data_IF_498627623917
#
_entry.id   IF_498627623917
#
_cell.length_a   1.000
_cell.length_b   1.000
_cell.length_c   1.000
_cell.angle_alpha   90.00
_cell.angle_beta   90.00
_cell.angle_gamma   90.00
#
_symmetry.space_group_name_H-M   'P 1'
#
loop_
_entity.id
_entity.type
_entity.pdbx_description
1 polymer ?
#
# COMPACT_ATOMS: atom_id res chain seq x y z
N UNK A 1 5.65 -65.06 -21.90
CA UNK A 1 5.66 -63.87 -21.48
C UNK A 1 6.54 -63.96 -20.03
N UNK A 2 7.79 -62.71 -19.75
CA UNK A 2 8.28 -62.73 -18.66
C UNK A 2 7.91 -61.93 -17.88
N UNK A 3 7.49 -62.92 -16.78
CA UNK A 3 6.72 -62.22 -15.65
C UNK A 3 7.63 -61.19 -14.63
N UNK A 4 8.92 -60.58 -15.06
CA UNK A 4 9.46 -59.32 -14.56
C UNK A 4 8.57 -58.35 -15.00
N UNK A 5 8.02 -58.46 -16.30
CA UNK A 5 7.43 -57.60 -17.31
C UNK A 5 6.23 -57.46 -17.01
N UNK A 6 5.53 -57.71 -16.59
CA UNK A 6 3.84 -58.10 -15.70
C UNK A 6 3.80 -57.27 -14.65
N UNK A 7 4.80 -57.90 -13.53
CA UNK A 7 4.50 -56.72 -12.56
C UNK A 7 5.13 -55.44 -12.56
N UNK A 8 5.89 -54.90 -13.61
CA UNK A 8 6.05 -53.79 -13.77
C UNK A 8 4.90 -53.02 -14.23
N UNK A 9 4.02 -53.48 -15.57
CA UNK A 9 2.95 -52.89 -15.81
C UNK A 9 1.91 -52.96 -14.49
N UNK A 10 1.53 -53.52 -13.75
CA UNK A 10 0.49 -53.71 -12.50
C UNK A 10 0.92 -52.67 -11.48
N UNK A 11 2.16 -52.28 -10.90
CA UNK A 11 2.69 -51.71 -10.52
C UNK A 11 2.02 -50.11 -10.59
N UNK A 12 2.71 -50.06 -12.55
CA UNK A 12 2.69 -48.55 -13.01
C UNK A 12 0.69 -48.36 -13.29
N UNK A 13 -0.20 -49.17 -12.86
CA UNK A 13 -1.51 -49.05 -13.28
C UNK A 13 -1.99 -48.74 -11.56
N UNK A 14 -1.44 -49.67 -10.98
CA UNK A 14 -1.89 -48.80 -9.69
C UNK A 14 -1.56 -47.09 -8.98
N UNK A 15 -0.61 -47.05 -9.20
CA UNK A 15 -0.11 -46.00 -8.94
C UNK A 15 -0.58 -44.32 -9.67
N UNK A 16 -1.16 -44.78 -10.99
CA UNK A 16 -2.02 -44.33 -11.94
C UNK A 16 -3.33 -43.89 -11.35
N UNK A 17 -4.45 -45.24 -10.91
CA UNK A 17 -5.26 -44.93 -10.66
C UNK A 17 -5.03 -44.63 -9.26
N UNK A 18 -4.48 -44.97 -8.38
CA UNK A 18 -4.23 -43.84 -7.21
C UNK A 18 -3.97 -42.74 -7.23
N UNK A 19 -3.03 -41.82 -8.43
CA UNK A 19 -2.93 -40.57 -8.54
C UNK A 19 -4.50 -40.04 -9.26
N UNK A 20 -5.25 -40.89 -9.52
CA UNK A 20 -6.60 -40.27 -10.25
C UNK A 20 -7.51 -40.13 -8.71
N UNK A 21 -7.62 -40.87 -8.09
CA UNK A 21 -8.87 -40.96 -6.84
C UNK A 21 -8.08 -39.60 -5.76
N UNK A 22 -6.70 -38.99 -5.99
CA UNK A 22 -6.46 -37.99 -4.78
C UNK A 22 -6.22 -36.77 -5.77
N UNK A 23 -7.10 -37.25 -6.73
CA UNK A 23 -7.17 -35.01 -7.43
C UNK A 23 -8.60 -35.06 -7.77
N UNK A 24 -9.96 -35.96 -6.63
CA UNK A 24 -11.12 -34.58 -6.36
C UNK A 24 -10.65 -32.96 -5.91
N UNK A 25 -10.55 -32.36 -7.35
CA UNK A 25 -10.31 -31.08 -7.06
C UNK A 25 -12.17 -30.53 -6.52
N UNK A 26 -12.48 -30.36 -5.44
CA UNK A 26 -13.45 -30.61 -4.76
C UNK A 26 -14.53 -29.29 -5.52
N UNK A 27 -15.33 -29.78 -6.51
CA UNK A 27 -15.79 -28.38 -7.16
C UNK A 27 -16.69 -27.59 -6.30
N UNK A 28 -16.80 -26.68 -6.81
CA UNK A 28 -16.89 -25.43 -6.24
C UNK A 28 -18.97 -25.40 -5.82
N UNK A 29 -19.46 -25.98 -6.47
CA UNK A 29 -20.89 -26.54 -6.32
C UNK A 29 -20.71 -27.68 -5.26
N UNK A 30 -20.11 -28.55 -5.01
CA UNK A 30 -19.59 -29.17 -4.00
C UNK A 30 -19.60 -29.05 -2.17
N UNK A 31 -18.36 -27.99 -2.49
CA UNK A 31 -18.44 -27.23 -1.41
C UNK A 31 -19.28 -26.10 -1.02
N UNK A 32 -19.81 -25.49 -2.06
CA UNK A 32 -21.31 -25.02 -1.48
C UNK A 32 -22.14 -25.43 -1.07
N UNK A 33 -22.96 -26.72 -1.08
CA UNK A 33 -23.42 -27.39 -1.02
C UNK A 33 -23.28 -28.43 0.29
N UNK A 34 -21.86 -28.58 0.70
CA UNK A 34 -21.63 -28.80 2.14
C UNK A 34 -21.65 -27.91 3.20
N UNK A 35 -21.10 -26.47 2.32
CA UNK A 35 -21.78 -25.35 4.05
C UNK A 35 -22.86 -25.08 3.52
N UNK A 36 -23.78 -25.11 2.75
CA UNK A 36 -25.02 -24.46 3.06
C UNK A 36 -26.22 -26.08 3.78
N UNK A 37 -25.33 -27.14 4.49
CA UNK A 37 -25.98 -27.86 4.87
C UNK A 37 -25.27 -28.21 6.61
N UNK A 38 -24.15 -27.53 6.15
CA UNK A 38 -23.54 -26.98 7.98
C UNK A 38 -24.01 -25.97 8.79
N UNK A 39 -24.33 -24.66 7.49
CA UNK A 39 -24.77 -23.29 8.17
C UNK A 39 -26.27 -24.12 8.72
N UNK A 40 -27.29 -25.28 7.92
CA UNK A 40 -28.48 -25.82 8.16
C UNK A 40 -28.36 -26.43 9.93
N UNK A 41 -27.14 -27.15 10.15
CA UNK A 41 -26.81 -27.89 11.06
C UNK A 41 -26.59 -26.57 12.16
N UNK A 42 -26.09 -25.90 12.18
CA UNK A 42 -25.70 -24.78 13.25
C UNK A 42 -27.00 -24.33 13.70
N UNK A 43 -27.39 -23.73 12.61
CA UNK A 43 -28.86 -23.33 12.62
C UNK A 43 -30.00 -24.09 13.33
N UNK A 44 -30.12 -25.30 13.66
CA UNK A 44 -30.92 -26.42 14.39
C UNK A 44 -30.23 -26.63 15.74
N UNK A 45 -28.87 -26.94 15.56
CA UNK A 45 -28.54 -26.79 16.84
C UNK A 45 -27.98 -25.70 18.05
N UNK A 46 -28.58 -24.58 17.92
CA UNK A 46 -28.65 -23.20 18.12
C UNK A 46 -27.03 -22.39 18.46
N UNK A 47 -26.25 -23.12 17.27
CA UNK A 47 -24.84 -22.47 17.68
C UNK A 47 -24.68 -22.10 16.63
N UNK A 48 -25.66 -21.28 16.14
CA UNK A 48 -25.37 -19.80 15.09
C UNK A 48 -25.65 -18.87 15.66
N UNK A 49 -24.18 -18.40 16.53
CA UNK A 49 -23.74 -17.17 17.30
C UNK A 49 -24.90 -16.04 16.84
N UNK A 50 -25.65 -15.37 16.99
CA UNK A 50 -26.79 -14.40 16.62
C UNK A 50 -25.90 -13.60 16.20
N UNK A 51 -25.16 -14.27 14.46
CA UNK A 51 -25.04 -12.77 13.38
C UNK A 51 -26.06 -11.70 13.08
N UNK A 52 -26.31 -10.63 14.11
CA UNK A 52 -26.61 -9.74 14.12
C UNK A 52 -26.13 -9.34 12.38
N UNK A 53 -26.60 -9.16 11.63
CA UNK A 53 -25.87 -8.02 10.52
C UNK A 53 -26.17 -6.94 11.30
N UNK A 54 -25.11 -6.57 12.11
CA UNK A 54 -23.97 -5.23 11.61
C UNK A 54 -23.90 -4.81 10.57
N UNK A 55 -25.08 -3.52 10.20
CA UNK A 55 -25.07 -3.07 8.73
C UNK A 55 -23.30 -2.58 9.00
N UNK A 56 -23.21 -3.78 8.39
CA UNK A 56 -21.77 -3.45 7.51
C UNK A 56 -21.88 -1.41 7.11
N UNK A 57 -21.41 -0.71 7.60
CA UNK A 57 -21.46 0.16 7.84
C UNK A 57 -20.58 0.53 6.59
N UNK A 58 -20.82 0.30 5.37
CA UNK A 58 -19.92 0.02 4.06
C UNK A 58 -19.86 1.64 3.79
N UNK A 59 -19.24 2.04 3.87
CA UNK A 59 -18.94 3.58 4.38
C UNK A 59 -18.42 3.78 2.19
N UNK A 60 -19.23 3.72 1.74
CA UNK A 60 -19.30 4.21 0.26
C UNK A 60 -18.64 5.56 0.29
N UNK A 61 -17.33 5.66 0.56
CA UNK A 61 -16.69 6.74 0.71
C UNK A 61 -15.77 6.69 -0.74
N UNK A 62 -15.92 7.65 -1.33
CA UNK A 62 -15.02 8.81 -2.64
C UNK A 62 -13.44 7.98 -2.15
N UNK A 63 -13.35 7.45 -3.61
CA UNK A 63 -11.87 7.00 -3.34
C UNK A 63 -10.84 8.37 -2.87
N UNK A 64 -9.92 8.43 -1.96
CA UNK A 64 -9.26 9.42 -1.36
C UNK A 64 -7.16 9.00 -1.80
N UNK A 65 -7.39 9.08 -2.78
CA UNK A 65 -5.86 8.78 -3.42
C UNK A 65 -4.60 9.59 -4.07
N UNK A 66 -3.57 10.03 -4.18
CA UNK A 66 -3.09 11.13 -4.74
C UNK A 66 -1.34 10.35 -5.00
N UNK A 67 -1.10 11.14 -6.53
CA UNK A 67 0.27 11.08 -6.80
C UNK A 67 0.76 12.01 -7.14
N UNK A 68 1.78 12.52 -7.28
CA UNK A 68 2.12 13.72 -7.90
C UNK A 68 3.95 13.57 -7.71
N UNK A 69 4.81 14.35 -8.77
CA UNK A 69 6.19 14.29 -9.13
C UNK A 69 6.72 15.74 -8.84
N UNK A 70 7.83 15.95 -8.75
CA UNK A 70 8.21 17.08 -9.05
C UNK A 70 8.38 17.44 -10.71
N UNK A 71 8.07 18.62 -10.72
CA UNK A 71 8.04 19.21 -11.92
C UNK A 71 9.42 19.17 -12.59
N UNK A 72 10.63 19.53 -11.53
CA UNK A 72 11.88 19.58 -12.10
C UNK A 72 12.74 19.29 -10.85
N UNK A 73 14.14 19.72 -11.44
CA UNK A 73 15.19 19.53 -10.17
C UNK A 73 15.39 20.77 -9.17
N UNK A 74 14.78 20.47 -8.00
CA UNK A 74 15.43 21.28 -6.89
C UNK A 74 16.89 21.35 -6.80
N UNK A 75 17.60 22.55 -6.54
CA UNK A 75 19.22 22.74 -6.14
C UNK A 75 18.75 23.75 -5.25
N UNK A 76 19.86 24.01 -3.81
CA UNK A 76 20.15 24.82 -2.69
C UNK A 76 18.86 25.05 -2.48
N UNK A 77 18.34 24.49 -1.79
CA UNK A 77 16.52 24.28 -1.32
C UNK A 77 16.72 24.98 0.26
N UNK A 78 16.49 25.79 0.78
CA UNK A 78 16.54 26.10 2.31
C UNK A 78 16.52 25.21 3.15
N UNK A 79 16.43 25.43 4.43
CA UNK A 79 16.16 24.88 5.18
C UNK A 79 14.15 25.11 5.58
N UNK A 80 13.36 24.08 5.84
CA UNK A 80 12.13 24.60 6.46
C UNK A 80 10.86 25.00 5.32
N UNK A 81 11.86 24.57 4.12
CA UNK A 81 10.90 24.75 2.40
C UNK A 81 9.90 23.10 2.63
N UNK A 82 8.88 24.03 2.13
CA UNK A 82 7.92 22.75 1.96
C UNK A 82 7.77 22.68 -0.08
N UNK A 83 8.32 21.11 0.30
CA UNK A 83 8.58 20.70 -1.24
C UNK A 83 7.22 20.55 -1.83
N UNK A 84 6.97 21.04 -3.16
CA UNK A 84 5.74 20.82 -4.18
C UNK A 84 6.21 19.95 -5.24
N UNK A 85 5.28 19.28 -5.33
CA UNK A 85 5.38 18.03 -6.32
C UNK A 85 4.09 18.37 -7.48
N UNK A 86 4.66 19.70 -8.32
CA UNK A 86 3.72 19.67 -9.27
C UNK A 86 3.32 19.09 -10.55
N UNK A 87 4.02 17.70 -10.61
CA UNK A 87 3.39 17.31 -11.55
C UNK A 87 2.38 16.13 -11.15
N UNK A 88 1.49 16.37 -11.01
CA UNK A 88 0.21 15.46 -10.15
C UNK A 88 -0.81 14.59 -11.40
N UNK A 89 -0.40 13.59 -11.43
CA UNK A 89 -0.71 12.30 -11.92
C UNK A 89 -2.40 12.00 -11.46
N UNK A 90 -2.78 11.41 -10.39
CA UNK A 90 -3.71 11.15 -9.63
C UNK A 90 -4.31 12.05 -8.45
N UNK A 91 -5.50 12.55 -8.20
CA UNK A 91 -5.74 13.20 -6.93
C UNK A 91 -7.64 12.77 -6.61
N UNK A 92 -7.57 11.70 -6.69
CA UNK A 92 -9.06 11.22 -6.03
C UNK A 92 -9.57 11.82 -4.68
N UNK A 93 -10.09 12.77 -4.88
CA UNK A 93 -10.85 13.25 -3.27
C UNK A 93 -10.13 14.51 -3.42
N UNK A 94 -9.79 14.88 -4.23
CA UNK A 94 -9.08 16.55 -4.59
C UNK A 94 -8.27 17.02 -2.84
N UNK A 95 -7.77 16.01 -2.20
CA UNK A 95 -6.98 16.33 -1.14
C UNK A 95 -5.50 16.99 -0.80
N UNK A 96 -4.85 16.54 -2.34
CA UNK A 96 -3.61 17.11 -2.61
C UNK A 96 -3.47 18.64 -3.25
N UNK A 97 -2.79 19.52 -2.71
CA UNK A 97 -2.56 21.06 -3.79
C UNK A 97 -1.48 20.96 -4.21
N UNK A 98 -0.63 20.99 -5.15
CA UNK A 98 -0.07 20.99 -5.87
C UNK A 98 0.83 22.37 -5.40
N UNK A 99 -0.19 23.27 -5.44
CA UNK A 99 0.54 25.58 -5.19
C UNK A 99 1.04 25.18 -3.63
N UNK A 100 0.63 24.19 -2.84
CA UNK A 100 1.24 24.32 -1.50
C UNK A 100 1.97 23.46 -0.99
N UNK A 101 1.42 22.37 -1.87
CA UNK A 101 3.01 21.00 -1.75
C UNK A 101 1.76 20.30 -0.83
N UNK A 102 0.70 20.27 0.26
CA UNK A 102 0.49 20.04 1.20
C UNK A 102 -0.86 18.90 0.39
N UNK A 103 -0.99 17.93 1.37
CA UNK A 103 -2.64 16.72 1.19
C UNK A 103 -3.28 17.98 2.42
N UNK A 104 -4.40 17.67 2.21
CA UNK A 104 -5.46 18.09 3.67
C UNK A 104 -6.54 16.92 3.63
N UNK A 105 -6.66 16.06 4.68
CA UNK A 105 -7.38 15.31 4.75
C UNK A 105 -9.14 15.55 4.20
N UNK A 106 -10.07 14.79 3.31
CA UNK A 106 -11.40 15.60 2.97
C UNK A 106 -12.24 14.67 4.57
N UNK A 107 -11.61 13.84 4.39
CA UNK A 107 -12.52 13.30 5.89
C UNK A 107 -12.04 12.25 6.57
N UNK A 108 -12.63 11.56 8.09
CA UNK A 108 -11.27 11.47 9.07
C UNK A 108 -11.19 9.73 8.39
N UNK A 109 -10.29 9.87 9.02
CA UNK A 109 -9.36 7.80 8.63
C UNK A 109 -7.99 7.97 8.67
N UNK A 110 -7.35 6.72 8.99
CA UNK A 110 -6.25 5.74 8.41
C UNK A 110 -5.95 6.51 6.78
N UNK A 111 -4.35 7.02 6.92
CA UNK A 111 -3.76 7.58 5.85
C UNK A 111 -2.60 6.62 5.85
N UNK A 112 -2.20 6.27 4.53
CA UNK A 112 -0.54 5.98 4.28
C UNK A 112 -0.49 7.25 3.26
N UNK A 113 1.06 7.54 3.54
CA UNK A 113 1.66 8.32 2.57
C UNK A 113 3.37 7.73 2.61
N UNK A 114 3.80 7.80 1.42
CA UNK A 114 5.39 7.63 0.95
C UNK A 114 5.71 8.64 -0.07
N UNK A 115 6.94 8.67 -0.14
CA UNK A 115 7.69 9.86 -0.45
C UNK A 115 8.77 9.65 -0.28
N UNK A 116 9.76 9.84 -1.87
CA UNK A 116 10.52 8.97 -2.82
C UNK A 116 11.33 10.42 -2.89
N UNK A 117 13.10 10.51 -2.76
CA UNK A 117 13.74 11.55 -3.47
C UNK A 117 14.75 11.00 -3.99
N UNK A 118 15.45 11.30 -4.93
CA UNK A 118 16.44 11.33 -5.93
C UNK A 118 17.68 11.85 -5.55
N UNK A 119 18.68 11.81 -5.09
CA UNK A 119 20.07 12.58 -5.21
C UNK A 119 21.06 12.28 -6.04
N UNK A 120 22.01 13.34 -6.54
CA UNK A 120 23.00 12.68 -6.97
C UNK A 120 24.22 13.06 -6.26
N UNK A 121 25.77 12.28 -6.30
CA UNK A 121 27.05 12.35 -5.85
C UNK A 121 27.05 13.37 -4.92
N UNK A 122 27.67 13.73 -3.31
CA UNK A 122 28.24 14.92 -3.21
C UNK A 122 26.59 15.66 -2.12
N UNK A 123 25.24 15.11 -2.86
CA UNK A 123 24.16 15.66 -2.20
C UNK A 123 23.58 15.45 -0.33
N UNK A 124 23.62 16.35 0.33
CA UNK A 124 23.04 16.03 1.25
C UNK A 124 21.46 16.69 1.01
N UNK A 125 20.40 15.62 1.65
CA UNK A 125 19.38 16.01 1.69
C UNK A 125 18.34 15.93 2.82
N UNK A 126 17.71 16.59 3.41
CA UNK A 126 17.32 15.81 4.90
C UNK A 126 15.58 16.46 4.37
N UNK A 127 14.36 15.08 4.44
CA UNK A 127 13.27 15.80 4.11
C UNK A 127 12.67 14.93 5.54
N UNK A 128 11.42 15.73 6.24
CA UNK A 128 10.75 15.13 6.76
C UNK A 128 8.76 15.10 6.62
N UNK A 129 8.59 13.92 6.85
CA UNK A 129 7.02 13.87 6.68
C UNK A 129 6.35 14.77 8.05
N UNK A 130 5.44 15.86 7.67
CA UNK A 130 5.42 16.74 8.45
C UNK A 130 3.58 16.62 8.57
N UNK A 131 2.92 16.38 10.08
CA UNK A 131 1.79 16.17 10.04
C UNK A 131 0.89 17.59 11.01
N UNK A 132 0.32 18.87 10.16
CA UNK A 132 -0.32 19.98 11.67
C UNK A 132 1.00 20.58 11.84
N UNK A 133 2.09 20.48 11.48
CA UNK A 133 3.48 21.63 11.86
C UNK A 133 4.33 20.48 12.53
N UNK A 134 3.86 19.42 13.32
CA UNK A 134 4.78 18.84 13.60
C UNK A 134 5.21 17.37 12.80
N UNK A 135 6.50 17.13 12.87
CA UNK A 135 6.96 16.73 12.16
C UNK A 135 7.29 15.29 12.63
N UNK A 136 6.91 13.99 11.76
CA UNK A 136 6.21 12.67 12.18
C UNK A 136 7.27 11.50 11.55
N UNK A 137 8.10 11.41 10.52
CA UNK A 137 9.12 10.88 10.04
C UNK A 137 10.04 11.60 9.63
N UNK A 138 11.73 10.93 9.82
CA UNK A 138 12.82 11.61 9.21
C UNK A 138 13.04 10.60 8.11
N UNK A 139 13.80 11.10 6.99
CA UNK A 139 14.59 10.94 5.85
C UNK A 139 15.68 11.71 5.80
N UNK A 140 17.04 10.88 5.19
CA UNK A 140 18.04 12.00 4.93
C UNK A 140 19.15 11.19 4.63
N UNK A 141 20.14 11.80 4.06
CA UNK A 141 21.40 11.74 3.13
C UNK A 141 22.00 12.95 3.60
N UNK A 142 23.26 12.36 4.44
CA UNK A 142 24.73 13.24 4.32
C UNK A 142 25.91 12.78 3.13
N UNK A 143 25.95 13.86 2.90
CA UNK A 143 27.27 13.66 1.55
C UNK A 143 27.20 12.50 0.45
N UNK A 144 26.13 11.90 0.16
CA UNK A 144 25.99 10.84 -0.72
C UNK A 144 27.52 10.36 -1.53
N UNK A 145 27.65 9.13 -1.36
CA UNK A 145 28.51 8.56 -1.97
C UNK A 145 28.47 7.91 -3.29
N UNK A 146 27.47 7.25 -3.66
CA UNK A 146 26.60 6.81 -4.41
C UNK A 146 26.69 8.49 -5.93
N UNK A 147 26.91 7.66 -7.40
CA UNK A 147 26.75 8.37 -8.40
C UNK A 147 25.27 8.85 -7.98
N UNK A 148 23.74 8.15 -7.74
CA UNK A 148 22.53 8.04 -7.63
C UNK A 148 21.93 7.13 -6.58
N UNK A 149 21.58 7.78 -6.11
CA UNK A 149 20.10 7.08 -4.71
C UNK A 149 19.18 7.69 -5.08
N UNK A 150 18.22 6.96 -4.26
CA UNK A 150 17.07 7.10 -4.00
C UNK A 150 16.83 6.48 -2.23
N UNK A 151 16.02 7.62 -1.61
CA UNK A 151 15.52 7.26 -0.52
C UNK A 151 14.01 7.55 -0.10
N UNK A 152 13.43 6.66 0.43
CA UNK A 152 12.24 6.85 0.54
C UNK A 152 11.44 6.53 2.12
N UNK A 153 10.72 7.58 2.29
CA UNK A 153 9.90 7.71 3.81
C UNK A 153 8.71 7.34 3.48
N UNK A 154 8.15 6.99 4.41
CA UNK A 154 6.56 6.37 4.82
C UNK A 154 6.20 6.81 5.93
N UNK A 155 4.67 6.74 5.92
CA UNK A 155 4.26 7.16 7.57
C UNK A 155 2.59 6.73 7.27
N UNK A 156 1.90 6.35 8.12
CA UNK A 156 0.45 5.33 8.22
C UNK A 156 0.29 5.94 9.31
N UNK A 157 -0.65 6.78 9.59
CA UNK A 157 -1.54 8.01 10.70
C UNK A 157 -3.22 8.29 10.30
N UNK A 158 -3.78 8.16 11.75
CA UNK A 158 -4.75 8.83 12.14
C UNK A 158 -4.78 9.78 11.47
N UNK A 159 -5.86 10.47 10.96
CA UNK A 159 -6.18 12.16 10.25
C UNK A 159 -7.74 12.88 10.94
N UNK A 160 -7.96 13.63 11.12
CA UNK A 160 -9.55 14.19 11.08
C UNK A 160 -9.19 15.24 9.92
N UNK A 161 -10.61 15.46 9.62
CA UNK A 161 -11.04 16.34 8.37
C UNK A 161 -10.34 17.33 8.69
N UNK A 162 -9.66 18.07 7.39
CA UNK A 162 -8.65 19.26 7.45
C UNK A 162 -7.18 19.06 7.96
N UNK A 163 -6.92 18.14 9.00
CA UNK A 163 -5.47 17.63 9.02
C UNK A 163 -4.81 17.73 7.97
N UNK A 164 -3.38 18.42 8.07
CA UNK A 164 -2.73 18.50 6.60
C UNK A 164 -1.40 17.56 6.93
N UNK A 165 -0.94 16.80 5.65
CA UNK A 165 0.28 16.47 5.63
C UNK A 165 1.19 16.80 4.36
N UNK A 166 2.71 17.01 4.98
CA UNK A 166 3.54 17.79 3.67
C UNK A 166 4.96 16.92 3.76
N UNK A 167 5.52 17.01 3.24
CA UNK A 167 7.22 17.00 3.17
C UNK A 167 7.91 18.67 2.79
N UNK A 168 8.92 18.35 3.96
CA UNK A 168 9.62 19.51 4.26
C UNK A 168 11.01 19.37 4.51
N UNK A 169 11.77 20.25 3.86
CA UNK A 169 13.05 19.87 4.58
C UNK A 169 13.45 20.51 5.87
N UNK A 170 14.75 20.00 6.80
CA UNK A 170 13.92 20.42 8.13
C UNK A 170 15.84 20.68 9.06
N UNK A 171 16.38 19.98 8.46
CA UNK A 171 17.90 19.73 9.26
C UNK A 171 19.31 20.76 8.40
N UNK A 172 19.25 21.09 7.14
CA UNK A 172 20.02 21.95 6.28
C UNK A 172 19.65 21.96 4.96
N UNK A 173 20.22 22.58 4.47
CA UNK A 173 19.96 22.89 3.19
C UNK A 173 19.97 22.04 1.66
N UNK A 174 19.43 21.46 1.11
CA UNK A 174 19.08 20.03 0.59
C UNK A 174 19.93 21.00 -0.89
N UNK A 175 21.11 20.18 -1.31
CA UNK A 175 21.78 20.05 -2.17
C UNK A 175 20.92 20.23 -4.17
N UNK A 176 20.47 19.06 -3.61
CA UNK A 176 19.98 18.38 -5.23
C UNK A 176 18.44 17.87 -4.88
N UNK A 177 17.51 17.64 -5.74
CA UNK A 177 16.70 16.64 -6.14
C UNK A 177 16.48 16.67 -7.54
N UNK A 178 16.48 15.39 -7.76
CA UNK A 178 16.03 15.55 -9.26
C UNK A 178 14.46 14.81 -9.14
N UNK A 179 14.26 15.70 -10.43
CA UNK A 179 12.41 16.11 -10.86
C UNK A 179 11.89 14.60 -10.87
N UNK A 180 12.35 14.09 -12.20
CA UNK A 180 11.27 12.57 -12.19
C UNK A 180 11.33 11.43 -11.36
N UNK A 181 12.31 11.53 -10.25
CA UNK A 181 12.68 10.70 -9.46
C UNK A 181 12.23 10.67 -7.90
N UNK A 182 11.49 12.15 -8.20
CA UNK A 182 11.35 12.08 -6.90
C UNK A 182 9.60 12.85 -6.55
N UNK A 183 8.93 12.06 -5.91
CA UNK A 183 7.52 12.20 -5.80
C UNK A 183 7.19 11.25 -4.70
N UNK A 184 5.21 11.77 -4.32
CA UNK A 184 4.94 11.72 -3.43
C UNK A 184 3.34 11.28 -3.92
N UNK A 185 3.21 10.28 -3.04
CA UNK A 185 1.77 9.17 -2.67
C UNK A 185 0.96 9.13 -1.76
N UNK A 186 0.12 9.19 -1.58
CA UNK A 186 -1.02 8.67 -0.29
C UNK A 186 -2.36 8.75 -0.66
N UNK A 187 -2.56 7.49 0.31
CA UNK A 187 -4.16 7.07 0.38
C UNK A 187 -4.49 7.18 1.21
N UNK A 188 -5.99 6.82 1.30
CA UNK A 188 -6.75 6.60 2.76
C UNK A 188 -6.91 4.94 2.87
N UNK A 189 -6.69 4.40 3.98
CA UNK A 189 -6.44 2.84 4.40
C UNK A 189 -8.12 2.33 4.52
N UNK A 190 -8.68 3.27 5.16
CA UNK A 190 -9.82 3.43 6.35
C UNK A 190 -10.62 4.17 6.81
N UNK A 191 -11.79 4.13 7.62
CA UNK A 191 -12.31 4.76 8.06
C UNK A 191 -13.25 5.70 7.42
N UNK A 192 -14.53 6.50 8.38
CA UNK A 192 -15.65 7.16 7.67
C UNK A 192 -15.50 8.29 8.90
#
# INVERSE_FOLDING_TARGET
>A
MDSKTAISYTAIFCVIVISYTAAEQQNSSSFLSSYASYQDICRKIGWESKCRAHPIHECKGKTIAFHAVLSGHLTNTPINTIIKFGKVQVNEGSGYNPATGKFKAPVDGVYSFSWTYHTNKGSVAYLGGYVDGTIRTYIGTNTQASPWQSQTGNLVIKLKKGSQFWVQTYMQTVQHLSGNYTFLSGYKISGC
#
